data_IF_890422458084
#
_entry.id   IF_890422458084
#
_cell.length_a   1.000
_cell.length_b   1.000
_cell.length_c   1.000
_cell.angle_alpha   90.00
_cell.angle_beta   90.00
_cell.angle_gamma   90.00
#
_symmetry.space_group_name_H-M   'P 1'
#
loop_
_entity.id
_entity.type
_entity.pdbx_description
1 polymer ?
#
# COMPACT_ATOMS: atom_id res chain seq x y z
N UNK A 1 36.66 -12.92 13.11
CA UNK A 1 37.86 -13.15 11.18
C UNK A 1 37.39 -12.55 10.48
N UNK A 2 37.32 -11.69 9.72
CA UNK A 2 36.29 -10.90 8.47
C UNK A 2 37.00 -11.36 7.41
N UNK A 3 36.45 -12.19 6.42
CA UNK A 3 36.43 -12.47 5.26
C UNK A 3 36.87 -10.94 4.26
N UNK A 4 38.03 -11.10 4.25
CA UNK A 4 38.20 -10.01 2.72
C UNK A 4 37.83 -9.64 1.58
N UNK A 5 37.62 -11.09 1.07
CA UNK A 5 37.11 -10.98 0.05
C UNK A 5 35.51 -10.79 -0.36
N UNK A 6 34.95 -11.15 1.16
CA UNK A 6 33.64 -10.77 0.97
C UNK A 6 33.61 -9.21 1.11
N UNK A 7 34.52 -8.73 2.02
CA UNK A 7 33.88 -6.81 2.07
C UNK A 7 34.54 -6.45 0.75
N UNK A 8 35.50 -6.74 -0.40
CA UNK A 8 35.49 -6.18 -1.51
C UNK A 8 34.32 -6.55 -2.52
N UNK A 9 33.67 -7.67 -2.53
CA UNK A 9 32.73 -7.75 -2.96
C UNK A 9 31.30 -7.43 -2.76
N UNK A 10 30.82 -7.32 -1.18
CA UNK A 10 29.36 -6.50 -0.70
C UNK A 10 30.10 -5.46 0.22
N UNK A 11 30.62 -4.44 0.03
CA UNK A 11 31.44 -3.31 1.41
C UNK A 11 30.11 -2.70 2.12
N UNK A 12 28.48 -3.03 1.58
CA UNK A 12 27.73 -2.33 1.83
C UNK A 12 27.15 -3.41 3.18
N UNK A 13 27.52 -4.56 2.78
CA UNK A 13 26.84 -5.31 3.56
C UNK A 13 27.24 -5.32 5.35
N UNK A 14 25.49 -5.50 5.60
CA UNK A 14 26.00 -5.62 7.47
C UNK A 14 24.78 -6.65 7.67
N UNK A 15 24.98 -7.08 9.05
CA UNK A 15 24.16 -7.98 9.67
C UNK A 15 23.48 -7.58 10.82
N UNK A 16 22.32 -7.42 10.93
CA UNK A 16 21.17 -7.20 12.07
C UNK A 16 20.61 -8.54 12.49
N UNK A 17 21.14 -8.67 13.99
CA UNK A 17 20.54 -9.77 14.97
C UNK A 17 19.03 -8.76 15.79
N UNK A 18 18.33 -9.70 15.28
CA UNK A 18 16.72 -9.84 16.11
C UNK A 18 17.25 -10.02 17.85
N UNK A 19 16.20 -8.93 18.70
CA UNK A 19 16.54 -9.20 20.08
C UNK A 19 15.49 -10.64 20.47
N UNK A 20 16.23 -11.41 20.66
CA UNK A 20 16.11 -12.99 20.97
C UNK A 20 14.99 -12.95 21.94
N UNK A 21 13.99 -13.31 22.19
CA UNK A 21 13.04 -13.93 23.10
C UNK A 21 13.11 -15.43 23.13
N UNK A 22 12.84 -16.34 23.65
CA UNK A 22 11.96 -17.76 24.45
C UNK A 22 13.20 -18.42 23.88
N UNK A 23 14.06 -18.39 22.59
CA UNK A 23 14.97 -19.17 22.07
C UNK A 23 16.19 -18.57 22.26
N UNK A 24 17.12 -19.28 22.24
CA UNK A 24 18.27 -19.27 22.10
C UNK A 24 19.08 -19.31 20.51
N UNK A 25 18.20 -19.19 19.90
CA UNK A 25 18.39 -19.00 18.60
C UNK A 25 17.58 -17.31 18.32
N UNK A 26 19.03 -16.80 17.83
CA UNK A 26 18.73 -15.48 17.67
C UNK A 26 18.45 -15.33 15.87
N UNK A 27 17.16 -14.52 15.35
CA UNK A 27 17.48 -14.59 14.00
C UNK A 27 18.35 -13.77 13.54
N UNK A 28 19.18 -14.08 12.54
CA UNK A 28 20.16 -12.67 11.39
C UNK A 28 19.77 -12.74 10.63
N UNK A 29 19.95 -11.22 9.64
CA UNK A 29 19.69 -10.90 8.68
C UNK A 29 20.54 -9.96 8.33
N UNK A 30 21.36 -11.00 7.10
CA UNK A 30 22.64 -10.14 6.22
C UNK A 30 22.16 -9.42 5.04
N UNK A 31 22.01 -8.03 4.94
CA UNK A 31 21.64 -6.49 3.92
C UNK A 31 23.14 -6.86 2.82
N UNK A 32 22.84 -7.28 2.03
CA UNK A 32 24.17 -7.57 0.64
C UNK A 32 23.93 -5.73 -0.28
N UNK A 33 22.48 -5.49 -0.37
CA UNK A 33 22.52 -4.03 -0.57
C UNK A 33 21.81 -3.14 -0.23
N UNK A 34 22.20 -2.04 -0.33
CA UNK A 34 21.35 -0.85 -0.08
C UNK A 34 20.07 -1.32 -0.73
N UNK A 35 18.98 -1.51 -0.09
CA UNK A 35 17.61 -1.80 -0.53
C UNK A 35 17.51 -0.33 -1.09
N UNK A 36 16.97 -0.11 -2.14
CA UNK A 36 16.30 1.57 -2.35
C UNK A 36 15.15 1.48 -1.13
N UNK A 37 15.12 3.03 -0.80
CA UNK A 37 13.99 3.38 -0.01
C UNK A 37 13.40 3.82 -0.86
N UNK A 38 12.39 2.36 -1.90
CA UNK A 38 11.13 2.86 -2.01
C UNK A 38 10.61 2.88 -1.35
N UNK A 39 9.24 4.48 -1.28
CA UNK A 39 8.88 4.34 -0.96
C UNK A 39 7.77 3.15 -0.63
N UNK A 40 7.74 2.58 0.54
CA UNK A 40 7.01 1.44 1.26
C UNK A 40 5.88 1.99 1.12
N UNK A 41 5.40 1.96 0.31
CA UNK A 41 3.92 2.69 0.41
C UNK A 41 3.21 1.94 1.04
N UNK A 42 2.79 2.33 2.30
CA UNK A 42 2.23 2.24 3.56
C UNK A 42 0.78 1.63 3.24
N UNK A 43 0.78 0.15 3.28
CA UNK A 43 -0.29 -0.35 2.88
C UNK A 43 -1.92 -0.08 3.42
N UNK A 44 -2.18 1.07 3.21
CA UNK A 44 -3.53 1.66 4.38
C UNK A 44 -4.68 1.35 3.11
N UNK A 45 -4.61 0.60 1.75
CA UNK A 45 -5.72 0.62 1.23
C UNK A 45 -6.74 -0.98 1.90
N UNK A 46 -6.35 -1.45 2.95
CA UNK A 46 -6.60 -2.70 3.52
C UNK A 46 -8.05 -2.10 4.44
N UNK A 47 -7.82 -0.86 5.30
CA UNK A 47 -9.01 -0.02 5.66
C UNK A 47 -10.14 0.16 5.49
N UNK A 48 -10.64 0.65 3.84
CA UNK A 48 -11.38 0.84 3.58
C UNK A 48 -12.60 -0.55 2.57
N UNK A 49 -12.02 -1.64 2.46
CA UNK A 49 -12.55 -3.15 1.73
C UNK A 49 -13.65 -3.27 2.46
N UNK A 50 -14.02 -2.69 3.62
CA UNK A 50 -15.70 -2.95 4.01
C UNK A 50 -16.50 -1.53 3.25
N UNK A 51 -15.60 -0.64 3.08
CA UNK A 51 -16.37 0.92 2.91
C UNK A 51 -17.08 0.28 1.46
N UNK A 52 -16.18 -0.61 0.37
CA UNK A 52 -16.00 -0.59 -1.02
C UNK A 52 -18.10 -1.06 -1.24
N UNK A 53 -18.73 -0.16 -2.20
CA UNK A 53 -20.17 -0.41 -2.28
C UNK A 53 -20.57 -1.68 -3.01
N UNK A 54 -19.50 -2.27 -3.68
CA UNK A 54 -19.81 -4.14 -3.68
C UNK A 54 -19.00 -4.58 -2.87
N UNK A 55 -18.78 -4.68 -1.57
CA UNK A 55 -18.52 -5.81 -1.07
C UNK A 55 -19.21 -6.39 -0.49
N UNK A 56 -20.36 -6.20 -0.25
CA UNK A 56 -21.32 -7.35 0.45
C UNK A 56 -21.76 -8.16 -0.90
N UNK A 57 -21.85 -7.82 -1.94
CA UNK A 57 -22.38 -8.33 -3.26
C UNK A 57 -21.07 -9.53 -3.46
N UNK A 58 -20.07 -8.45 -3.48
CA UNK A 58 -18.44 -10.14 -3.56
C UNK A 58 -18.61 -10.62 -2.69
N UNK A 59 -18.50 -10.33 -1.43
CA UNK A 59 -18.89 -11.73 -0.10
C UNK A 59 -19.87 -12.57 -0.54
N UNK A 60 -21.14 -12.01 -1.04
CA UNK A 60 -22.10 -13.18 -1.05
C UNK A 60 -22.11 -14.44 -2.16
N UNK A 61 -21.85 -13.36 -3.13
CA UNK A 61 -21.11 -14.56 -4.47
C UNK A 61 -20.24 -15.24 -3.86
N UNK A 62 -18.84 -15.07 -3.29
CA UNK A 62 -17.70 -15.46 -2.96
C UNK A 62 -18.02 -16.63 -1.75
N UNK A 63 -19.44 -16.27 -1.20
CA UNK A 63 -19.86 -17.03 -0.04
C UNK A 63 -20.70 -17.95 -0.38
N UNK A 64 -21.83 -17.83 -1.42
CA UNK A 64 -22.35 -18.94 -1.92
C UNK A 64 -22.31 -19.58 -3.12
N UNK A 65 -21.11 -19.46 -3.76
CA UNK A 65 -20.64 -20.18 -4.69
C UNK A 65 -19.85 -21.66 -4.93
N UNK A 66 -19.80 -21.64 -3.31
CA UNK A 66 -18.82 -22.87 -2.52
C UNK A 66 -19.99 -23.82 -1.99
N UNK A 67 -19.90 -25.21 -2.66
CA UNK A 67 -20.58 -26.34 -1.93
C UNK A 67 -20.80 -26.01 -0.20
N UNK A 68 -22.11 -26.35 0.39
CA UNK A 68 -22.10 -26.39 1.52
C UNK A 68 -21.37 -27.20 2.38
N UNK A 69 -20.92 -26.59 3.53
CA UNK A 69 -19.30 -27.21 4.15
C UNK A 69 -20.40 -28.54 5.44
N UNK A 70 -19.94 -29.50 5.40
CA UNK A 70 -20.76 -30.72 5.86
C UNK A 70 -19.82 -30.38 7.05
N UNK A 71 -20.11 -30.71 7.61
CA UNK A 71 -19.38 -31.33 9.35
C UNK A 71 -17.86 -32.68 9.06
N UNK A 72 -16.81 -32.30 8.74
CA UNK A 72 -15.73 -33.37 8.00
C UNK A 72 -14.37 -32.74 8.27
N UNK A 73 -13.87 -33.77 8.39
CA UNK A 73 -12.08 -33.39 8.74
C UNK A 73 -11.78 -32.57 7.49
N UNK A 74 -12.44 -32.22 6.32
CA UNK A 74 -11.91 -31.27 5.10
C UNK A 74 -12.48 -29.61 5.13
N UNK A 75 -13.35 -29.64 6.46
CA UNK A 75 -14.15 -28.31 6.73
C UNK A 75 -13.68 -27.29 6.81
N UNK A 76 -12.15 -27.19 7.71
CA UNK A 76 -11.44 -25.95 7.92
C UNK A 76 -10.55 -25.61 6.98
N UNK A 77 -10.06 -27.05 5.90
CA UNK A 77 -8.88 -26.25 4.54
C UNK A 77 -10.66 -25.77 3.17
N UNK A 78 -11.52 -26.39 3.43
CA UNK A 78 -12.69 -25.40 2.59
C UNK A 78 -12.80 -24.07 2.97
N UNK A 79 -12.67 -23.84 4.47
CA UNK A 79 -13.23 -22.46 4.79
C UNK A 79 -11.96 -21.59 4.56
N UNK A 80 -10.86 -22.33 4.78
CA UNK A 80 -9.66 -21.45 4.41
C UNK A 80 -9.49 -20.97 3.34
N UNK A 81 -10.18 -22.18 1.84
CA UNK A 81 -9.79 -22.02 0.51
C UNK A 81 -11.15 -20.69 -0.09
N UNK A 82 -12.17 -20.65 0.76
CA UNK A 82 -13.28 -20.05 1.25
C UNK A 82 -12.69 -18.56 1.45
N UNK A 83 -12.01 -18.16 2.09
CA UNK A 83 -11.45 -16.66 2.90
C UNK A 83 -10.10 -16.60 1.84
N UNK A 84 -9.32 -17.59 1.22
CA UNK A 84 -8.46 -16.92 0.09
C UNK A 84 -8.83 -16.46 -1.48
N UNK A 85 -10.10 -17.49 -1.38
CA UNK A 85 -10.74 -17.02 -3.20
C UNK A 85 -11.68 -15.35 -2.49
N UNK A 86 -12.07 -15.18 -1.50
CA UNK A 86 -12.40 -14.19 -0.89
C UNK A 86 -11.40 -13.05 -0.84
N UNK A 87 -10.33 -13.13 -0.58
CA UNK A 87 -8.87 -12.21 -0.24
C UNK A 87 -8.82 -11.42 -1.72
N UNK A 88 -8.67 -12.48 -2.37
CA UNK A 88 -8.08 -12.25 -3.65
C UNK A 88 -9.26 -11.26 -4.78
N UNK A 89 -10.56 -11.58 -4.95
CA UNK A 89 -11.32 -10.74 -5.23
C UNK A 89 -11.61 -9.16 -4.42
N UNK A 90 -11.61 -9.44 -3.66
CA UNK A 90 -11.60 -8.22 -2.41
C UNK A 90 -9.91 -7.15 -3.21
N UNK A 91 -8.77 -7.77 -3.46
CA UNK A 91 -8.04 -6.99 -4.11
C UNK A 91 -7.82 -6.83 -5.07
N UNK A 92 -8.25 -7.58 -6.24
CA UNK A 92 -8.52 -7.28 -6.89
C UNK A 92 -9.97 -5.92 -7.52
N UNK A 93 -10.78 -6.20 -6.93
CA UNK A 93 -12.00 -4.72 -6.60
C UNK A 93 -11.55 -3.81 -5.89
N UNK A 94 -10.31 -3.55 -4.94
CA UNK A 94 -9.45 -2.72 -4.32
C UNK A 94 -8.81 -1.92 -5.15
N UNK A 95 -7.85 -2.82 -5.59
CA UNK A 95 -7.04 -2.36 -6.80
C UNK A 95 -7.78 -1.48 -8.35
N UNK A 96 -8.69 -1.91 -8.14
CA UNK A 96 -9.60 -1.38 -9.46
C UNK A 96 -10.08 0.18 -9.36
N UNK A 97 -10.28 0.41 -7.79
CA UNK A 97 -10.66 1.42 -7.29
C UNK A 97 -9.63 3.15 -7.14
N UNK A 98 -8.76 2.26 -6.43
CA UNK A 98 -7.25 2.82 -6.09
C UNK A 98 -6.30 3.18 -7.05
N UNK A 99 -6.43 2.39 -8.29
CA UNK A 99 -5.95 1.99 -9.51
C UNK A 99 -5.54 3.54 -10.14
N UNK A 100 -6.61 4.37 -9.88
CA UNK A 100 -6.96 5.92 -10.35
C UNK A 100 -6.34 7.00 -9.68
N UNK A 101 -5.78 6.73 -8.21
CA UNK A 101 -5.70 7.54 -7.10
C UNK A 101 -3.72 8.12 -7.67
N UNK A 102 -3.15 7.43 -8.05
CA UNK A 102 -1.53 8.31 -8.16
C UNK A 102 -2.26 9.21 -9.45
N UNK A 103 -2.89 8.66 -10.83
CA UNK A 103 -3.40 9.58 -11.85
C UNK A 103 -4.01 11.51 -11.01
N UNK A 104 -4.79 10.73 -10.15
CA UNK A 104 -5.24 12.18 -9.45
C UNK A 104 -4.64 12.97 -8.81
N UNK A 105 -3.42 12.51 -8.18
CA UNK A 105 -2.50 13.12 -7.39
C UNK A 105 -1.51 13.79 -8.25
N UNK A 106 -1.29 13.25 -9.35
CA UNK A 106 -0.50 14.17 -10.47
C UNK A 106 -1.22 14.82 -11.20
N UNK A 107 -2.28 14.74 -11.78
CA UNK A 107 -3.16 16.34 -12.08
C UNK A 107 -3.28 17.12 -10.81
N UNK A 108 -4.15 16.54 -9.60
CA UNK A 108 -4.10 17.85 -8.54
C UNK A 108 -2.27 18.45 -8.36
N UNK A 109 -1.69 18.21 -8.54
CA UNK A 109 0.00 18.65 -8.29
C UNK A 109 0.36 19.69 -9.45
N UNK A 110 0.11 19.11 -10.12
CA UNK A 110 -0.11 20.17 -11.84
C UNK A 110 -0.71 20.97 -11.88
N UNK A 111 -1.96 20.96 -11.18
CA UNK A 111 -3.34 22.07 -11.31
C UNK A 111 -2.52 22.83 -10.03
N UNK A 112 -2.17 22.82 -9.29
CA UNK A 112 -1.11 23.62 -8.11
C UNK A 112 -0.07 24.60 -8.73
N UNK A 113 0.79 23.35 -9.51
CA UNK A 113 1.75 24.33 -10.15
C UNK A 113 1.39 25.19 -11.16
N UNK A 114 0.53 25.24 -11.65
CA UNK A 114 0.12 25.68 -12.51
C UNK A 114 -0.90 27.25 -11.93
N UNK A 115 -1.62 27.34 -11.00
CA UNK A 115 -1.82 28.52 -10.07
C UNK A 115 -1.08 29.03 -9.51
N UNK A 116 0.31 28.26 -8.51
CA UNK A 116 1.17 28.87 -8.27
C UNK A 116 1.73 30.16 -9.47
N UNK A 117 2.36 29.44 -10.66
CA UNK A 117 3.06 30.10 -11.93
C UNK A 117 1.91 31.33 -12.15
N UNK A 118 0.67 31.26 -11.93
CA UNK A 118 -0.76 32.15 -12.57
C UNK A 118 -0.34 33.30 -11.78
N UNK A 119 -0.53 33.22 -10.42
CA UNK A 119 -0.20 34.30 -9.17
C UNK A 119 1.41 34.69 -9.55
N UNK A 120 2.81 34.02 -9.50
CA UNK A 120 3.70 34.86 -9.96
C UNK A 120 3.50 35.44 -11.12
N UNK A 121 2.59 35.20 -11.98
CA UNK A 121 3.14 36.01 -13.62
C UNK A 121 1.81 37.50 -13.17
N UNK A 122 0.69 37.25 -12.45
CA UNK A 122 0.13 38.25 -11.95
C UNK A 122 -0.17 38.46 -10.50
N UNK A 123 0.18 39.02 -9.82
CA UNK A 123 0.32 39.23 -8.50
C UNK A 123 -1.10 39.92 -7.73
N UNK A 124 -2.05 39.19 -7.74
CA UNK A 124 -3.54 39.49 -7.90
C UNK A 124 -3.98 39.24 -6.57
N UNK A 125 -4.96 39.52 -5.51
CA UNK A 125 -5.70 38.82 -4.18
C UNK A 125 -6.25 37.38 -4.68
N UNK A 126 -7.11 37.69 -5.47
CA UNK A 126 -7.87 36.32 -6.18
C UNK A 126 -6.54 35.12 -6.87
N UNK A 127 -5.62 35.54 -7.47
CA UNK A 127 -4.69 34.42 -7.65
C UNK A 127 -4.00 33.78 -6.93
N UNK A 128 -3.06 34.59 -5.50
CA UNK A 128 -2.80 33.82 -4.52
C UNK A 128 -3.96 32.98 -3.75
N UNK A 129 -5.59 33.49 -3.75
CA UNK A 129 -6.55 32.34 -3.18
C UNK A 129 -6.51 31.45 -3.86
N UNK A 130 -6.70 31.72 -5.03
CA UNK A 130 -6.73 29.75 -5.89
C UNK A 130 -5.85 28.99 -6.05
N UNK A 131 -4.37 29.35 -5.65
CA UNK A 131 -2.92 28.71 -5.50
C UNK A 131 -2.83 27.94 -4.00
N UNK A 132 -3.82 28.68 -3.06
CA UNK A 132 -4.02 28.25 -1.81
C UNK A 132 -5.20 27.31 -1.60
N UNK A 133 -6.09 27.66 -2.01
CA UNK A 133 -7.22 26.59 -1.98
C UNK A 133 -6.69 25.31 -3.38
N UNK A 134 -6.09 25.54 -3.95
CA UNK A 134 -5.53 24.37 -4.51
C UNK A 134 -4.53 23.13 -3.70
N UNK A 135 -3.63 24.20 -3.13
CA UNK A 135 -3.02 23.60 -2.41
C UNK A 135 -3.31 22.63 -1.28
N UNK A 136 -4.52 23.67 -0.65
CA UNK A 136 -5.31 22.73 0.37
C UNK A 136 -5.97 21.50 -0.26
N UNK A 137 -6.49 21.49 -1.31
CA UNK A 137 -7.19 20.41 -2.15
C UNK A 137 -5.80 19.39 -2.12
N UNK A 138 -4.80 19.07 -2.85
CA UNK A 138 -3.93 18.20 -2.75
C UNK A 138 -3.67 17.97 -1.96
N UNK A 139 -3.60 18.70 -1.00
CA UNK A 139 -2.62 18.11 0.74
C UNK A 139 -4.27 17.64 1.92
N UNK A 140 -4.84 17.80 1.32
CA UNK A 140 -6.33 17.14 2.05
C UNK A 140 -7.44 17.35 0.81
N UNK A 141 -7.51 15.53 0.18
CA UNK A 141 -8.40 15.19 -0.68
C UNK A 141 -9.64 15.03 0.21
N UNK A 142 -10.90 16.01 -0.08
CA UNK A 142 -12.39 15.78 0.83
C UNK A 142 -12.29 14.07 0.99
N UNK A 143 -12.82 13.32 1.68
CA UNK A 143 -12.78 12.00 2.26
C UNK A 143 -14.46 11.62 1.55
#
# INVERSE_FOLDING_TARGET
MVDICWINASPHSYTTFESGDVSDHMLMHTQLREVPHGNIKSFKFFNHVASHPRFLEVVSRVWNDIEPMFHSRSAVRRFYEKLNSLKSEMISHTGDMFRDFPGSDKEAYEEMCTKQTKAMQNPQTSSFEAASDAWYHSNYPKE
#
